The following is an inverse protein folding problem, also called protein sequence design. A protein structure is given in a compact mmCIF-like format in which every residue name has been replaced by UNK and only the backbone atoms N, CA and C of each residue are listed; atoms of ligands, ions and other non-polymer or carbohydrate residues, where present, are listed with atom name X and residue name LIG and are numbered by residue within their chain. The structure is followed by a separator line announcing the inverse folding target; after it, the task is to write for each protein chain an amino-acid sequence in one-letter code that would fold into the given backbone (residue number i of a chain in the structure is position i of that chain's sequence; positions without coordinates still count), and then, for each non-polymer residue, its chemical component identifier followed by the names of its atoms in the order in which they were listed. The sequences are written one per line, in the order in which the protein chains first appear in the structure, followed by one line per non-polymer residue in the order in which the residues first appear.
data_IF_737550977506
#
_entry.id   IF_737550977506
#
_cell.length_a   1.000
_cell.length_b   1.000
_cell.length_c   1.000
_cell.angle_alpha   90.00
_cell.angle_beta   90.00
_cell.angle_gamma   90.00
#
_symmetry.space_group_name_H-M   'P 1'
#
loop_
_entity.id
_entity.type
_entity.pdbx_description
1 polymer ?
#
# COMPACT_ATOMS: atom_id res chain seq x y z
N UNK A 1 -26.43 -2.36 43.82
CA UNK A 1 -26.81 -2.13 42.62
C UNK A 1 -26.89 -0.72 41.98
N UNK A 2 -25.70 -0.36 41.38
CA UNK A 2 -26.01 1.65 40.94
C UNK A 2 -25.11 1.66 39.74
N UNK A 3 -26.15 1.96 38.92
CA UNK A 3 -25.57 2.11 37.50
C UNK A 3 -24.08 2.80 37.04
N UNK A 4 -23.39 2.62 36.50
CA UNK A 4 -22.10 3.52 36.63
C UNK A 4 -22.85 4.16 35.10
N UNK A 5 -23.43 4.90 34.90
CA UNK A 5 -23.59 5.91 33.34
C UNK A 5 -22.42 6.75 33.23
N UNK A 6 -20.91 5.88 32.04
CA UNK A 6 -19.94 6.61 32.05
C UNK A 6 -20.77 7.76 30.70
N UNK A 7 -21.20 9.11 30.73
CA UNK A 7 -21.52 9.64 29.45
C UNK A 7 -19.81 10.44 28.74
N UNK A 8 -20.17 9.88 27.54
CA UNK A 8 -19.09 10.02 26.56
C UNK A 8 -19.90 10.98 25.72
N UNK A 9 -19.29 12.11 26.36
CA UNK A 9 -19.33 13.48 24.97
C UNK A 9 -19.00 13.49 23.87
N UNK A 10 -19.04 12.49 22.69
CA UNK A 10 -18.32 12.67 21.43
C UNK A 10 -19.07 14.07 20.37
N UNK A 11 -18.46 14.95 20.63
CA UNK A 11 -18.70 15.61 20.13
C UNK A 11 -18.80 15.79 18.30
N UNK A 12 -20.19 16.84 17.88
CA UNK A 12 -21.05 16.31 16.58
C UNK A 12 -21.87 15.41 16.46
N UNK A 13 -23.26 15.98 17.57
CA UNK A 13 -24.33 15.38 17.39
C UNK A 13 -24.88 15.49 15.70
N UNK A 14 -24.88 14.76 14.89
CA UNK A 14 -25.77 14.61 13.42
C UNK A 14 -27.44 14.38 13.69
N UNK A 15 -27.88 15.45 13.45
CA UNK A 15 -29.11 15.05 13.61
C UNK A 15 -29.59 14.52 12.18
N UNK A 16 -30.18 13.01 12.20
CA UNK A 16 -31.53 12.64 10.91
C UNK A 16 -32.81 13.56 11.00
N UNK A 17 -33.26 14.36 10.24
CA UNK A 17 -34.75 14.78 9.89
C UNK A 17 -35.00 14.02 8.97
N UNK A 18 -36.31 13.38 9.01
CA UNK A 18 -37.15 12.62 8.01
C UNK A 18 -38.28 13.43 7.13
N UNK A 19 -38.57 13.15 6.26
CA UNK A 19 -39.56 13.59 5.46
C UNK A 19 -39.70 15.04 5.04
N UNK A 20 -40.18 14.89 4.22
CA UNK A 20 -41.07 14.31 2.77
C UNK A 20 -41.05 14.93 1.62
N UNK A 21 -40.71 14.10 0.37
CA UNK A 21 -41.01 14.43 -1.20
C UNK A 21 -39.95 15.04 -2.14
N UNK A 22 -39.68 14.23 -3.49
CA UNK A 22 -39.37 14.80 -4.62
C UNK A 22 -38.24 15.32 -5.16
N UNK A 23 -37.04 14.75 -5.91
CA UNK A 23 -36.58 15.60 -6.72
C UNK A 23 -35.07 15.49 -7.00
N UNK A 24 -34.53 14.20 -7.12
CA UNK A 24 -32.83 14.71 -7.99
C UNK A 24 -31.99 14.55 -6.49
N UNK A 25 -30.68 13.76 -7.57
CA UNK A 25 -29.42 13.06 -6.41
C UNK A 25 -28.25 14.68 -6.87
N UNK A 26 -27.73 14.47 -5.63
CA UNK A 26 -26.37 15.30 -5.54
C UNK A 26 -25.18 14.71 -4.89
N UNK A 27 -24.12 13.72 -5.78
CA UNK A 27 -22.84 13.38 -5.28
C UNK A 27 -22.23 13.69 -4.13
N UNK A 28 -21.77 13.15 -2.94
CA UNK A 28 -20.26 13.70 -2.89
C UNK A 28 -20.66 12.90 -1.58
N UNK A 29 -19.87 11.73 -1.95
CA UNK A 29 -19.10 11.01 -0.58
C UNK A 29 -17.70 11.76 -0.04
N UNK A 30 -17.48 12.07 1.16
CA UNK A 30 -16.24 12.21 1.56
C UNK A 30 -15.77 10.87 1.54
N UNK A 31 -14.51 11.08 0.57
CA UNK A 31 -13.56 10.08 0.81
C UNK A 31 -12.64 10.34 1.96
N UNK A 32 -12.69 9.08 3.06
CA UNK A 32 -11.90 8.67 4.17
C UNK A 32 -10.68 8.97 3.70
N UNK A 33 -9.74 10.10 3.70
CA UNK A 33 -7.97 10.01 3.53
C UNK A 33 -7.69 9.62 4.82
N UNK A 34 -7.30 8.19 4.16
CA UNK A 34 -6.68 7.29 5.21
C UNK A 34 -5.42 7.78 5.45
N UNK A 35 -5.15 8.55 6.22
CA UNK A 35 -3.37 8.96 6.48
C UNK A 35 -2.93 8.13 6.63
N UNK A 36 -1.57 7.74 6.32
CA UNK A 36 -0.70 6.54 6.37
C UNK A 36 -0.22 6.78 7.87
N UNK A 37 -0.46 5.46 8.00
CA UNK A 37 0.42 5.23 9.41
C UNK A 37 1.74 5.69 9.24
N UNK A 38 2.48 6.46 9.94
CA UNK A 38 3.66 6.55 9.84
C UNK A 38 4.20 5.16 9.83
N UNK A 39 5.04 4.56 8.71
CA UNK A 39 6.22 3.19 9.16
C UNK A 39 6.87 3.98 9.69
N UNK A 40 7.34 4.06 11.02
CA UNK A 40 8.03 4.88 11.67
C UNK A 40 9.51 3.75 11.52
N UNK A 41 9.93 3.47 10.39
CA UNK A 41 11.23 2.85 10.47
C UNK A 41 12.70 3.35 11.13
N UNK A 42 12.66 2.97 12.20
CA UNK A 42 14.06 2.81 13.00
C UNK A 42 15.09 1.88 12.17
N UNK A 43 14.94 1.71 10.58
CA UNK A 43 15.78 0.58 10.29
C UNK A 43 16.84 1.28 9.67
N UNK A 44 17.84 1.03 9.81
CA UNK A 44 19.28 1.72 8.75
C UNK A 44 18.89 1.14 7.28
N UNK A 45 18.07 0.14 6.86
CA UNK A 45 17.57 -0.44 5.93
C UNK A 45 16.74 0.58 5.25
N UNK A 46 16.83 0.29 3.63
CA UNK A 46 15.89 1.09 2.76
C UNK A 46 14.13 0.66 2.76
N UNK A 47 13.30 1.13 2.87
CA UNK A 47 12.09 0.49 3.14
C UNK A 47 11.24 -0.74 2.25
N UNK A 48 12.00 -0.52 0.87
CA UNK A 48 12.18 -1.29 -0.13
C UNK A 48 12.95 -2.93 0.48
N UNK A 49 13.68 -2.88 0.70
CA UNK A 49 14.51 -3.80 1.60
C UNK A 49 14.22 -4.09 2.89
N UNK A 50 13.51 -3.82 4.07
CA UNK A 50 12.34 -3.97 5.08
C UNK A 50 11.52 -5.13 4.34
N UNK A 51 11.05 -5.36 3.06
CA UNK A 51 10.07 -5.91 2.81
C UNK A 51 10.55 -7.90 2.81
N UNK A 52 9.83 -8.55 2.62
CA UNK A 52 10.02 -10.04 2.64
C UNK A 52 10.43 -10.20 1.19
N UNK A 53 11.26 -11.00 0.87
CA UNK A 53 12.00 -11.45 0.32
C UNK A 53 10.63 -12.00 -1.27
N UNK A 54 9.98 -12.86 -0.66
CA UNK A 54 9.20 -12.79 -1.64
C UNK A 54 8.25 -11.87 -2.27
N UNK A 55 7.84 -10.37 -1.92
CA UNK A 55 7.39 -9.28 -2.48
C UNK A 55 8.08 -8.45 -3.15
N UNK A 56 9.58 -8.57 -2.23
CA UNK A 56 10.31 -7.71 -3.36
C UNK A 56 10.72 -8.36 -4.76
N UNK A 57 11.07 -10.04 -4.69
CA UNK A 57 11.09 -10.36 -6.12
C UNK A 57 9.56 -10.02 -6.79
N UNK A 58 8.59 -10.24 -6.29
CA UNK A 58 7.44 -9.63 -6.95
C UNK A 58 7.40 -8.61 -7.51
N UNK A 59 7.74 -7.60 -7.12
CA UNK A 59 8.15 -6.06 -7.09
C UNK A 59 9.18 -6.18 -8.39
N UNK A 60 9.80 -6.99 -8.11
CA UNK A 60 11.51 -6.58 -9.31
C UNK A 60 10.96 -7.40 -10.80
N UNK A 61 9.72 -8.55 -10.79
CA UNK A 61 9.55 -9.36 -11.66
C UNK A 61 8.40 -7.86 -12.41
N UNK A 62 8.19 -6.39 -12.22
CA UNK A 62 7.68 -5.84 -12.64
C UNK A 62 8.51 -4.88 -13.46
N UNK A 63 9.80 -4.65 -13.63
CA UNK A 63 10.95 -4.62 -14.33
C UNK A 63 10.96 -4.37 -15.34
N UNK A 64 11.05 -3.71 -16.59
CA UNK A 64 11.93 -4.30 -17.45
C UNK A 64 13.00 -5.05 -17.66
N UNK A 65 13.93 -5.75 -18.70
CA UNK A 65 14.92 -6.72 -18.83
C UNK A 65 16.15 -6.67 -18.75
N UNK A 66 15.77 -4.59 -19.51
CA UNK A 66 17.35 -4.12 -19.70
C UNK A 66 17.68 -3.18 -18.34
N UNK A 67 16.77 -3.05 -17.27
CA UNK A 67 16.89 -2.37 -16.17
C UNK A 67 17.18 -3.30 -14.83
N UNK A 68 16.97 -4.16 -15.20
CA UNK A 68 17.44 -5.64 -14.25
C UNK A 68 19.22 -5.68 -13.93
N UNK A 69 20.01 -5.20 -15.01
CA UNK A 69 21.16 -5.54 -15.13
C UNK A 69 21.48 -4.41 -14.20
N UNK A 70 20.88 -2.83 -14.14
CA UNK A 70 21.69 -1.92 -12.89
C UNK A 70 20.62 -2.36 -11.63
N UNK A 71 19.93 -2.94 -11.41
CA UNK A 71 19.20 -4.14 -10.13
C UNK A 71 20.36 -4.58 -9.33
N UNK A 72 21.24 -4.78 -9.90
CA UNK A 72 22.72 -5.89 -9.38
C UNK A 72 23.58 -4.98 -8.05
N UNK A 73 23.44 -3.90 -8.72
CA UNK A 73 24.73 -2.08 -8.28
C UNK A 73 23.81 -1.79 -7.00
N UNK A 74 22.76 -2.03 -6.57
CA UNK A 74 21.81 -1.17 -5.24
C UNK A 74 22.11 -1.46 -4.62
N UNK A 75 22.08 -2.34 -3.81
CA UNK A 75 22.25 -3.44 -2.61
C UNK A 75 22.25 -5.05 -2.51
N UNK A 76 22.65 -5.19 -1.60
CA UNK A 76 23.08 -7.15 -1.51
C UNK A 76 21.73 -7.79 -1.64
N UNK A 77 20.90 -6.99 -0.75
CA UNK A 77 19.14 -7.58 -0.70
C UNK A 77 18.42 -7.90 -2.22
N UNK A 78 18.42 -6.56 -2.82
CA UNK A 78 18.28 -6.31 -3.87
C UNK A 78 18.74 -7.05 -5.07
N UNK A 79 20.25 -7.24 -5.16
CA UNK A 79 20.71 -8.23 -5.84
C UNK A 79 20.76 -10.09 -5.74
N UNK A 80 20.34 -10.44 -4.63
CA UNK A 80 19.75 -11.29 -4.22
C UNK A 80 18.70 -11.62 -4.71
N UNK A 81 17.58 -11.34 -4.10
CA UNK A 81 16.24 -10.57 -4.52
C UNK A 81 15.92 -11.46 -6.46
N UNK A 82 16.77 -10.16 -6.90
CA UNK A 82 16.92 -10.30 -8.63
C UNK A 82 17.37 -11.51 -9.26
N UNK A 83 18.36 -12.20 -8.54
CA UNK A 83 18.67 -13.85 -9.24
C UNK A 83 17.55 -14.74 -9.23
N UNK A 84 16.70 -14.65 -8.01
CA UNK A 84 15.36 -15.57 -7.70
C UNK A 84 14.89 -15.02 -9.00
N UNK A 85 14.37 -13.69 -9.47
CA UNK A 85 13.33 -13.01 -10.24
C UNK A 85 14.38 -13.47 -11.66
N UNK A 86 15.27 -13.29 -11.56
CA UNK A 86 16.03 -14.11 -13.54
C UNK A 86 15.26 -15.50 -13.53
N UNK A 87 15.76 -16.46 -12.35
CA UNK A 87 15.33 -17.76 -12.21
C UNK A 87 13.50 -17.85 -13.01
N UNK A 88 13.01 -17.38 -12.19
CA UNK A 88 11.69 -17.53 -12.17
C UNK A 88 10.85 -16.90 -13.21
N UNK A 89 11.05 -15.56 -13.39
CA UNK A 89 10.40 -15.01 -13.82
C UNK A 89 10.98 -14.42 -16.24
N UNK A 90 12.25 -13.76 -15.91
CA UNK A 90 13.00 -13.14 -16.87
C UNK A 90 13.64 -14.17 -17.86
N UNK A 91 13.80 -15.67 -17.48
CA UNK A 91 14.20 -16.57 -18.57
C UNK A 91 13.29 -17.00 -19.18
N UNK A 92 11.80 -16.56 -18.77
CA UNK A 92 10.40 -17.42 -19.27
C UNK A 92 9.82 -16.27 -20.09
N UNK A 93 10.06 -15.22 -19.49
CA UNK A 93 9.54 -14.12 -19.96
C UNK A 93 10.05 -13.41 -21.18
N UNK A 94 9.22 -12.87 -21.91
CA UNK A 94 10.15 -12.16 -23.74
C UNK A 94 10.05 -10.56 -23.23
N UNK A 95 11.26 -10.46 -23.20
CA UNK A 95 12.21 -9.19 -23.68
C UNK A 95 11.37 -8.15 -24.38
N UNK A 96 10.62 -7.05 -23.95
CA UNK A 96 9.57 -6.18 -24.87
C UNK A 96 10.83 -5.58 -25.52
N UNK A 97 10.72 -5.14 -26.67
CA UNK A 97 11.25 -4.56 -28.12
C UNK A 97 11.22 -2.46 -27.55
N UNK A 98 13.04 -2.34 -27.05
CA UNK A 98 12.01 -1.03 -27.31
C UNK A 98 11.61 -0.20 -28.20
#
# INVERSE_FOLDING_TARGET
LADYSNTLTLGRKRVVVSNDVEASPPVSTPSKKICSREISSKSEMSLLEALPQEILVQVLCGVDHEDLKQLFHVSKTIREATLIAKDLHFEYSTPKKK
#
